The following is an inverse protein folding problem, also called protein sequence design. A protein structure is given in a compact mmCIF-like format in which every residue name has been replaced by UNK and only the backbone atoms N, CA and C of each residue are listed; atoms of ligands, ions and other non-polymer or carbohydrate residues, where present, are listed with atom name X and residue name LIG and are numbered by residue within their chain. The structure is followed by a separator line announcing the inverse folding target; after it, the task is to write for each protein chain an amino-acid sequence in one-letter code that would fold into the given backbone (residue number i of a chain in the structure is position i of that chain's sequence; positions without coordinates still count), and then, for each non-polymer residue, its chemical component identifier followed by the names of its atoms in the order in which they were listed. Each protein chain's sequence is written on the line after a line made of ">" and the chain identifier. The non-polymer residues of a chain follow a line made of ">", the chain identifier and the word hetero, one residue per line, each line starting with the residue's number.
data_IF_285286287156
#
_entry.id   IF_285286287156
#
_cell.length_a   1.000
_cell.length_b   1.000
_cell.length_c   1.000
_cell.angle_alpha   90.00
_cell.angle_beta   90.00
_cell.angle_gamma   90.00
#
_symmetry.space_group_name_H-M   'P 1'
#
loop_
_entity.id
_entity.type
_entity.pdbx_description
1 polymer ?
#
# COMPACT_ATOMS: atom_id res chain seq x y z
N UNK A 1 6.52 13.46 -22.39
CA UNK A 1 6.77 12.22 -21.60
C UNK A 1 5.54 12.12 -20.81
N UNK A 2 3.80 12.07 -21.15
CA UNK A 2 2.80 11.75 -20.28
C UNK A 2 3.21 10.87 -19.27
N UNK A 3 3.60 11.42 -18.03
CA UNK A 3 3.62 10.18 -16.86
C UNK A 3 2.58 9.39 -16.93
N UNK A 4 2.51 8.30 -16.75
CA UNK A 4 1.50 7.09 -16.32
C UNK A 4 1.72 7.61 -14.55
N UNK A 5 1.02 8.50 -13.97
CA UNK A 5 0.85 8.36 -12.38
C UNK A 5 0.02 7.07 -12.33
N UNK A 6 -0.02 7.47 -10.60
CA UNK A 6 -1.02 6.86 -10.06
C UNK A 6 -2.53 6.75 -10.42
N UNK A 7 -2.84 8.07 -10.52
CA UNK A 7 -3.86 9.34 -11.15
C UNK A 7 -4.26 8.40 -12.49
N UNK A 8 -3.09 8.80 -13.30
CA UNK A 8 -3.67 8.67 -14.37
C UNK A 8 -3.59 6.99 -14.94
N UNK A 9 -3.42 5.77 -14.26
CA UNK A 9 -3.38 4.88 -14.38
C UNK A 9 -4.82 4.55 -14.02
N UNK A 10 -5.26 4.90 -12.42
CA UNK A 10 -6.77 4.60 -12.03
C UNK A 10 -7.49 5.14 -12.61
N UNK A 11 -7.53 6.59 -13.34
CA UNK A 11 -8.20 7.08 -14.10
C UNK A 11 -8.68 6.18 -15.40
N UNK A 12 -7.69 5.43 -16.00
CA UNK A 12 -7.73 4.83 -17.19
C UNK A 12 -8.55 3.01 -16.72
N UNK A 13 -8.42 2.85 -15.65
CA UNK A 13 -9.28 1.52 -15.15
C UNK A 13 -10.38 2.34 -14.49
N UNK A 14 -10.95 3.28 -13.98
CA UNK A 14 -12.01 3.75 -13.74
C UNK A 14 -12.79 3.75 -14.67
N UNK A 15 -12.31 4.58 -16.49
CA UNK A 15 -13.20 4.84 -17.46
C UNK A 15 -13.35 3.05 -18.26
N UNK A 16 -12.90 2.14 -17.82
CA UNK A 16 -12.68 1.06 -18.57
C UNK A 16 -13.56 0.24 -18.48
N UNK A 17 -14.65 -0.01 -19.27
CA UNK A 17 -15.60 -0.69 -19.08
C UNK A 17 -15.61 -2.10 -19.11
N UNK A 18 -14.31 -3.10 -19.26
CA UNK A 18 -13.85 -4.42 -19.45
C UNK A 18 -13.15 -4.14 -17.89
N UNK A 19 -12.98 -3.44 -17.08
CA UNK A 19 -11.90 -3.29 -16.02
C UNK A 19 -9.83 -3.46 -16.57
N UNK A 20 -10.06 -3.20 -17.43
CA UNK A 20 -8.69 -3.06 -18.28
C UNK A 20 -7.56 -1.98 -18.15
N UNK A 21 -6.57 -1.96 -17.91
CA UNK A 21 -5.43 -1.26 -17.67
C UNK A 21 -4.38 -1.41 -18.05
N UNK A 22 -3.16 -0.57 -17.68
CA UNK A 22 -1.57 -1.08 -17.95
C UNK A 22 -0.68 0.34 -17.10
N UNK A 23 0.40 0.17 -16.80
CA UNK A 23 1.07 0.30 -16.27
C UNK A 23 2.84 0.44 -16.65
N UNK A 24 3.66 1.15 -16.75
CA UNK A 24 5.68 0.88 -17.53
C UNK A 24 5.85 0.38 -16.52
N UNK A 25 7.46 0.66 -16.37
CA UNK A 25 8.51 0.09 -16.08
C UNK A 25 8.53 0.84 -14.70
N UNK A 26 8.31 2.12 -14.56
CA UNK A 26 8.38 3.43 -13.47
C UNK A 26 7.48 2.91 -12.27
N UNK A 27 6.47 1.82 -12.32
CA UNK A 27 5.99 1.80 -11.21
C UNK A 27 6.49 -0.01 -10.42
N UNK A 28 7.93 -0.42 -11.22
CA UNK A 28 8.51 -1.40 -10.77
C UNK A 28 8.89 -2.03 -9.74
N UNK A 29 8.74 -3.10 -8.97
CA UNK A 29 10.01 -3.33 -7.85
C UNK A 29 10.36 -4.69 -8.49
N UNK A 30 11.93 -4.64 -8.91
CA UNK A 30 12.59 -5.61 -9.62
C UNK A 30 11.71 -6.15 -10.95
N UNK A 31 11.37 -7.02 -10.81
CA UNK A 31 10.51 -7.98 -11.89
C UNK A 31 8.99 -7.29 -12.11
N UNK A 32 8.47 -7.24 -11.04
CA UNK A 32 7.42 -6.94 -10.52
C UNK A 32 6.78 -5.60 -10.51
N UNK A 33 5.58 -5.61 -11.03
CA UNK A 33 5.12 -4.20 -10.10
C UNK A 33 4.84 -4.11 -8.34
N UNK A 34 5.14 -2.86 -8.02
CA UNK A 34 4.79 -2.37 -7.12
C UNK A 34 3.71 -2.90 -6.46
N UNK A 35 3.58 -3.71 -5.01
CA UNK A 35 1.90 -4.34 -4.46
C UNK A 35 0.95 -3.53 -4.32
N UNK A 36 1.30 -2.10 -3.91
CA UNK A 36 0.08 -0.84 -3.60
C UNK A 36 -0.33 -0.62 -4.80
N UNK A 37 0.17 -0.49 -5.78
CA UNK A 37 -0.54 -0.11 -7.17
C UNK A 37 -1.28 -0.98 -7.51
N UNK A 38 -1.11 -2.78 -7.25
CA UNK A 38 -1.81 -3.76 -7.67
C UNK A 38 -2.93 -3.76 -6.61
N UNK A 39 -3.21 -3.98 -5.55
CA UNK A 39 -3.99 -3.67 -4.53
C UNK A 39 -5.04 -2.41 -5.01
N UNK A 40 -4.33 -1.42 -5.31
CA UNK A 40 -5.39 -0.28 -5.58
C UNK A 40 -5.78 -0.63 -6.91
N UNK A 41 -5.82 -0.93 -7.80
CA UNK A 41 -6.50 -1.81 -9.05
C UNK A 41 -7.89 -2.82 -8.35
N UNK A 42 -7.32 -3.32 -7.77
CA UNK A 42 -8.30 -4.62 -6.96
C UNK A 42 -9.42 -3.59 -6.07
N UNK A 43 -8.98 -2.62 -5.46
CA UNK A 43 -9.75 -1.79 -4.53
C UNK A 43 -10.91 -0.97 -5.13
N UNK A 44 -9.95 -0.14 -6.01
CA UNK A 44 -10.80 0.51 -7.23
C UNK A 44 -11.86 -0.27 -8.17
N UNK A 45 -11.53 -1.33 -9.16
CA UNK A 45 -12.56 -2.52 -9.09
C UNK A 45 -14.37 -2.81 -8.72
N UNK A 46 -13.39 -2.80 -6.96
CA UNK A 46 -14.81 -3.43 -6.22
C UNK A 46 -15.49 -1.93 -5.89
N UNK A 47 -14.91 -1.06 -5.79
CA UNK A 47 -15.85 -0.09 -5.70
C UNK A 47 -16.51 0.51 -6.69
N UNK A 48 -16.03 0.55 -7.83
CA UNK A 48 -17.41 0.68 -9.18
C UNK A 48 -17.93 -0.04 -9.04
N UNK A 49 -18.57 -1.18 -8.17
CA UNK A 49 -19.65 -1.71 -8.34
C UNK A 49 -20.82 -1.44 -7.49
N UNK A 50 -20.23 -0.23 -6.55
CA UNK A 50 -20.77 0.04 -5.06
C UNK A 50 -21.69 1.27 -5.50
N UNK A 51 -22.99 0.78 -5.66
CA UNK A 51 -23.62 2.57 -5.65
C UNK A 51 -25.15 2.60 -4.60
N UNK A 52 -24.72 3.52 -2.99
CA UNK A 52 -23.76 4.73 -3.14
C UNK A 52 -22.52 3.86 -2.56
N UNK A 53 -21.09 4.46 -2.59
CA UNK A 53 -20.37 4.06 -2.45
C UNK A 53 -19.58 4.13 -0.97
N UNK A 54 -19.99 2.88 -0.28
CA UNK A 54 -19.52 3.17 1.05
C UNK A 54 -17.96 2.92 1.52
N UNK A 55 -17.30 3.50 2.46
CA UNK A 55 -15.92 4.21 2.88
C UNK A 55 -15.68 2.48 3.07
N UNK A 56 -14.38 2.08 2.29
CA UNK A 56 -13.07 1.12 2.49
C UNK A 56 -12.91 0.50 4.04
N UNK A 57 -13.29 -0.66 4.77
CA UNK A 57 -13.09 -0.63 5.99
C UNK A 57 -11.93 -1.73 6.46
N UNK A 58 -11.88 -2.48 5.00
CA UNK A 58 -10.46 -3.44 5.55
C UNK A 58 -10.54 -3.89 3.86
N UNK A 59 -9.22 -4.20 3.44
CA UNK A 59 -8.36 -4.77 2.48
C UNK A 59 -7.34 -5.91 2.77
N UNK A 60 -7.80 -7.26 2.14
CA UNK A 60 -7.49 -8.29 2.34
C UNK A 60 -6.09 -8.71 0.87
N UNK A 61 -5.11 -8.63 0.66
CA UNK A 61 -4.57 -8.94 -0.44
C UNK A 61 -4.10 -10.75 -0.22
N UNK A 62 -3.75 -11.74 -1.22
CA UNK A 62 -2.88 -12.58 -1.37
C UNK A 62 -2.02 -12.21 -2.85
N UNK A 63 -0.47 -11.93 -2.89
CA UNK A 63 0.42 -11.83 -3.96
C UNK A 63 0.75 -13.27 -4.08
N UNK A 64 0.01 -13.47 -5.46
CA UNK A 64 0.18 -15.11 -5.94
C UNK A 64 1.25 -15.28 -7.05
N UNK A 65 2.00 -14.24 -7.95
CA UNK A 65 2.69 -14.33 -8.75
C UNK A 65 2.77 -12.38 -9.27
N UNK A 66 4.09 -12.87 -9.33
CA UNK A 66 5.15 -11.46 -10.27
C UNK A 66 3.82 -10.65 -11.13
N UNK A 67 3.30 -9.47 -11.40
CA UNK A 67 3.03 -9.41 -12.01
C UNK A 67 4.01 -7.62 -12.62
N UNK A 68 4.09 -8.05 -14.29
CA UNK A 68 5.36 -7.68 -15.02
C UNK A 68 4.42 -6.51 -16.01
N UNK A 69 5.17 -4.88 -16.18
CA UNK A 69 4.51 -3.56 -16.66
C UNK A 69 4.03 -4.79 -17.68
N UNK A 70 2.25 -4.75 -18.26
CA UNK A 70 1.70 -5.55 -19.45
C UNK A 70 0.64 -4.64 -18.90
N UNK A 71 -0.75 -5.10 -20.42
CA UNK A 71 -1.83 -4.90 -20.03
C UNK A 71 -2.23 -5.66 -19.15
N UNK A 72 -3.62 -5.64 -18.33
CA UNK A 72 -3.67 -6.55 -17.03
C UNK A 72 -5.37 -6.03 -17.35
N UNK A 73 -6.33 -6.94 -16.21
CA UNK A 73 -7.91 -6.99 -16.33
C UNK A 73 -7.87 -7.31 -14.70
N UNK A 74 -8.78 -6.63 -14.47
CA UNK A 74 -9.52 -6.86 -12.93
C UNK A 74 -11.07 -7.57 -13.30
N UNK A 75 -11.02 -8.70 -12.53
CA UNK A 75 -11.91 -9.51 -12.56
C UNK A 75 -12.70 -9.24 -10.89
N UNK A 76 -13.90 -8.69 -10.54
CA UNK A 76 -14.75 -8.23 -9.42
C UNK A 76 -15.98 -8.46 -9.38
N UNK A 77 -16.13 -9.00 -7.84
CA UNK A 77 -17.86 -9.63 -7.75
C UNK A 77 -17.94 -9.35 -6.53
N UNK A 78 -19.73 -8.76 -6.65
CA UNK A 78 -20.21 -9.04 -4.70
C UNK A 78 -20.25 -10.14 -4.32
N UNK A 79 -19.48 -10.64 -3.01
CA UNK A 79 -20.14 -11.79 -2.59
C UNK A 79 -21.41 -11.52 -1.91
N UNK A 80 -21.55 -10.60 -0.79
CA UNK A 80 -22.56 -10.39 -0.10
C UNK A 80 -22.99 -9.00 0.24
N UNK A 81 -24.21 -8.69 -0.05
CA UNK A 81 -24.68 -6.95 0.11
C UNK A 81 -25.48 -7.05 0.66
N UNK A 82 -25.68 -6.49 2.04
CA UNK A 82 -25.99 -6.33 3.35
C UNK A 82 -26.60 -4.93 3.41
N UNK A 83 -27.19 -4.36 4.70
CA UNK A 83 -27.93 -2.96 4.77
C UNK A 83 -27.00 -1.96 5.03
N UNK A 84 -26.01 -2.74 5.42
CA UNK A 84 -24.69 -1.62 6.11
C UNK A 84 -23.46 -1.88 5.62
N UNK A 85 -23.20 -3.55 5.40
CA UNK A 85 -22.03 -4.04 4.91
C UNK A 85 -22.05 -4.94 3.79
N UNK A 86 -21.22 -4.50 2.81
CA UNK A 86 -21.28 -5.02 1.72
C UNK A 86 -19.25 -5.67 1.61
N UNK A 87 -19.61 -6.97 1.04
CA UNK A 87 -17.97 -7.70 0.75
C UNK A 87 -18.07 -8.09 -0.43
N UNK A 88 -16.67 -7.56 -0.87
CA UNK A 88 -15.86 -7.89 -2.33
C UNK A 88 -15.56 -8.83 -2.82
N UNK A 89 -14.91 -9.41 -3.58
CA UNK A 89 -13.51 -9.66 -4.03
C UNK A 89 -13.23 -9.56 -5.19
N UNK A 90 -11.56 -9.52 -6.00
CA UNK A 90 -11.13 -9.02 -6.77
C UNK A 90 -9.76 -10.03 -6.78
N UNK A 91 -10.22 -9.93 -8.70
CA UNK A 91 -8.91 -11.13 -9.08
C UNK A 91 -7.87 -10.31 -9.84
N UNK A 92 -6.87 -9.61 -9.85
CA UNK A 92 -5.84 -9.27 -11.07
C UNK A 92 -5.31 -10.05 -11.49
N UNK A 93 -5.41 -9.65 -12.82
CA UNK A 93 -5.39 -10.88 -13.99
C UNK A 93 -4.04 -10.70 -14.93
N UNK A 94 -2.70 -11.35 -15.43
CA UNK A 94 -2.21 -10.60 -16.10
C UNK A 94 -2.45 -12.17 -17.06
N UNK A 95 -2.20 -11.86 -18.40
CA UNK A 95 -2.22 -12.79 -19.59
C UNK A 95 -3.63 -14.06 -18.97
N UNK A 96 -4.48 -13.47 -18.50
CA UNK A 96 -5.59 -14.51 -17.59
C UNK A 96 -4.77 -14.91 -16.40
N UNK A 97 -3.78 -14.93 -15.79
CA UNK A 97 -3.67 -15.92 -14.96
C UNK A 97 -3.52 -15.00 -13.70
N UNK A 98 -3.68 -15.22 -12.46
CA UNK A 98 -4.16 -14.61 -11.51
C UNK A 98 -2.55 -14.17 -10.38
N UNK A 99 -2.43 -12.88 -10.32
CA UNK A 99 -1.17 -12.12 -9.77
C UNK A 99 -1.60 -11.45 -8.70
N UNK A 100 -2.88 -11.48 -8.37
CA UNK A 100 -3.51 -11.02 -6.53
C UNK A 100 -4.55 -10.97 -6.62
N UNK A 101 -5.15 -11.51 -5.79
CA UNK A 101 -6.54 -11.51 -5.14
C UNK A 101 -6.63 -10.91 -3.94
N UNK A 102 -8.01 -10.28 -3.43
CA UNK A 102 -8.28 -9.60 -2.62
C UNK A 102 -9.79 -9.67 -2.15
N UNK A 103 -9.98 -9.51 -1.05
CA UNK A 103 -10.94 -9.18 0.07
C UNK A 103 -11.36 -7.79 0.53
N UNK A 104 -11.85 -7.10 0.18
CA UNK A 104 -12.44 -6.04 0.42
C UNK A 104 -13.86 -5.51 1.21
N UNK A 105 -13.99 -5.01 2.54
CA UNK A 105 -15.36 -4.52 3.23
C UNK A 105 -15.52 -3.67 3.13
N UNK A 106 -16.91 -3.42 2.89
CA UNK A 106 -17.18 -1.70 2.58
C UNK A 106 -18.45 -1.63 3.41
N UNK A 107 -18.13 -0.24 4.30
CA UNK A 107 -19.32 -0.51 5.23
C UNK A 107 -19.69 1.06 5.26
N UNK A 108 -20.67 1.21 5.77
CA UNK A 108 -21.83 2.98 6.11
C UNK A 108 -20.83 2.84 7.83
N UNK A 109 -20.91 3.93 7.94
CA UNK A 109 -21.04 4.92 8.93
C UNK A 109 -22.02 4.14 9.94
N UNK A 110 -21.89 4.08 11.46
CA UNK A 110 -23.04 3.80 12.32
C UNK A 110 -23.05 4.67 13.59
N UNK A 111 -24.00 4.89 13.90
CA UNK A 111 -24.72 5.06 15.63
C UNK A 111 -23.72 3.52 16.42
N UNK A 112 -22.93 4.32 17.57
CA UNK A 112 -22.44 3.34 18.28
C UNK A 112 -21.19 3.85 19.10
N UNK A 113 -21.03 2.78 20.66
CA UNK A 113 -20.19 3.65 21.46
C UNK A 113 -18.40 3.88 20.27
N UNK A 114 -17.94 5.24 20.58
CA UNK A 114 -16.46 5.59 19.96
C UNK A 114 -15.47 5.07 20.94
N UNK A 115 -14.28 4.34 20.47
CA UNK A 115 -13.13 4.34 21.41
C UNK A 115 -12.04 5.33 20.24
N UNK A 116 -11.22 6.91 20.94
CA UNK A 116 -10.69 7.14 20.07
C UNK A 116 -9.25 6.58 19.81
N UNK A 117 -8.64 6.14 18.00
CA UNK A 117 -7.70 5.47 18.11
C UNK A 117 -6.42 6.82 18.96
N UNK A 118 -5.45 6.27 20.01
CA UNK A 118 -4.45 6.74 19.85
C UNK A 118 -3.83 7.89 19.28
N UNK A 119 -3.78 8.74 19.36
CA UNK A 119 -2.41 10.12 18.27
C UNK A 119 -1.48 9.46 18.20
N UNK A 120 -0.78 10.08 17.27
CA UNK A 120 0.67 9.83 16.71
C UNK A 120 0.94 10.45 17.95
N UNK A 121 2.10 9.73 18.67
CA UNK A 121 3.12 10.58 19.60
C UNK A 121 4.33 10.64 19.23
N UNK A 122 5.09 12.00 19.68
CA UNK A 122 6.54 12.44 19.32
C UNK A 122 6.87 11.65 18.16
N UNK A 123 6.33 12.39 16.81
CA UNK A 123 6.80 12.10 15.32
C UNK A 123 8.24 12.41 15.38
N UNK A 124 9.13 11.51 14.91
CA UNK A 124 10.54 11.92 13.73
C UNK A 124 10.00 12.80 13.23
N UNK A 125 10.72 14.33 13.26
CA UNK A 125 10.68 15.33 12.08
C UNK A 125 11.16 15.15 10.89
N UNK A 126 10.37 15.54 9.72
CA UNK A 126 10.79 14.97 8.20
C UNK A 126 11.70 15.74 7.97
N UNK A 127 12.03 16.98 8.21
CA UNK A 127 12.87 17.88 8.28
C UNK A 127 14.96 17.15 8.66
N UNK A 128 14.31 16.33 9.49
CA UNK A 128 15.56 15.56 9.99
C UNK A 128 15.91 13.49 9.14
N UNK A 129 15.00 14.09 8.36
CA UNK A 129 15.00 12.62 7.48
C UNK A 129 16.16 12.77 6.10
N UNK A 130 16.76 11.37 5.81
CA UNK A 130 16.77 10.79 5.11
C UNK A 130 16.48 10.80 3.66
N UNK A 131 16.26 11.40 2.38
CA UNK A 131 15.62 11.81 1.55
C UNK A 131 15.81 10.33 0.52
N UNK A 132 14.45 10.05 -0.31
CA UNK A 132 15.01 8.58 -0.77
C UNK A 132 15.34 9.25 -2.26
N UNK A 133 15.48 10.53 -2.79
CA UNK A 133 16.30 10.76 -3.74
C UNK A 133 17.70 10.45 -3.31
N UNK A 134 17.90 10.52 -2.33
CA UNK A 134 19.69 10.30 -2.00
C UNK A 134 20.19 8.70 -2.76
N UNK A 135 18.88 8.12 -2.47
CA UNK A 135 19.83 6.84 -2.98
C UNK A 135 18.77 6.27 -4.01
N UNK A 136 17.95 6.97 -5.12
CA UNK A 136 17.55 6.80 -6.35
C UNK A 136 17.73 5.78 -7.02
N UNK A 137 19.29 5.79 -7.15
CA UNK A 137 19.83 4.98 -8.84
C UNK A 137 20.08 3.67 -7.84
N UNK A 138 19.63 3.55 -6.43
CA UNK A 138 20.04 2.17 -6.21
C UNK A 138 18.43 1.77 -5.46
N UNK A 139 17.52 1.97 -5.67
CA UNK A 139 16.18 1.98 -5.30
C UNK A 139 14.84 1.39 -6.27
N UNK A 140 14.21 0.87 -5.54
CA UNK A 140 13.03 0.73 -7.20
C UNK A 140 12.41 1.82 -8.17
N UNK A 141 12.34 1.57 -9.18
CA UNK A 141 11.71 2.43 -9.51
C UNK A 141 10.34 3.57 -9.38
N UNK A 142 9.73 2.97 -8.50
CA UNK A 142 8.71 3.23 -8.18
C UNK A 142 8.48 3.95 -6.92
N UNK A 143 10.00 4.26 -6.22
CA UNK A 143 9.67 5.07 -5.28
C UNK A 143 10.01 6.73 -5.84
N UNK A 144 10.30 6.67 -7.63
CA UNK A 144 9.91 7.93 -7.83
C UNK A 144 8.82 8.87 -8.25
N UNK A 145 7.43 7.94 -8.04
CA UNK A 145 5.93 8.04 -8.02
C UNK A 145 5.85 9.15 -6.59
N UNK A 146 6.47 9.06 -5.58
CA UNK A 146 6.47 9.73 -4.24
C UNK A 146 7.75 10.00 -3.79
N UNK A 147 7.40 10.96 -3.23
CA UNK A 147 8.20 12.06 -2.39
C UNK A 147 8.22 11.40 -0.37
N UNK A 148 9.43 11.14 -0.13
CA UNK A 148 9.80 10.73 1.11
C UNK A 148 10.95 10.93 1.42
N UNK A 149 11.19 10.31 2.96
CA UNK A 149 12.23 10.21 3.62
C UNK A 149 12.10 8.96 5.06
N UNK A 150 13.50 8.16 5.21
CA UNK A 150 13.66 7.36 6.05
C UNK A 150 13.70 8.47 7.17
N UNK A 151 13.14 8.46 8.42
CA UNK A 151 12.89 9.16 9.45
C UNK A 151 14.21 7.96 10.84
N UNK A 152 14.89 8.46 11.53
CA UNK A 152 15.44 7.70 12.83
C UNK A 152 16.46 6.71 12.34
N UNK A 153 17.37 6.08 13.50
CA UNK A 153 18.29 5.38 12.94
C UNK A 153 18.25 4.24 12.18
N UNK A 154 17.07 3.96 11.69
CA UNK A 154 17.02 2.12 11.08
C UNK A 154 16.75 2.75 9.47
N UNK A 155 17.19 2.45 8.15
CA UNK A 155 17.07 2.59 7.56
C UNK A 155 17.26 0.92 6.53
N UNK A 156 16.53 0.62 5.30
CA UNK A 156 17.21 -0.52 4.85
C UNK A 156 18.11 -0.07 4.14
N UNK A 157 18.75 -1.86 4.54
CA UNK A 157 20.19 -1.93 4.57
C UNK A 157 21.69 -1.54 5.39
N UNK A 158 21.18 -1.10 5.99
CA UNK A 158 21.93 0.15 7.09
C UNK A 158 22.92 -0.86 7.84
N UNK A 159 22.49 -2.18 8.28
CA UNK A 159 23.24 -3.06 9.23
C UNK A 159 22.45 -2.68 10.89
N UNK A 160 21.33 -1.78 11.13
CA UNK A 160 21.18 -1.41 12.38
C UNK A 160 20.55 -2.58 13.37
N UNK A 161 19.98 -3.31 13.20
CA UNK A 161 19.29 -4.60 13.87
C UNK A 161 18.27 -3.80 14.29
N UNK A 162 17.80 -2.52 14.00
CA UNK A 162 16.15 -2.05 14.16
C UNK A 162 14.91 -3.12 14.25
N UNK A 163 14.14 -3.03 14.82
CA UNK A 163 12.98 -3.53 14.69
C UNK A 163 11.73 -2.79 14.63
N UNK A 164 12.19 -1.30 14.21
CA UNK A 164 11.31 -0.58 13.57
C UNK A 164 11.79 0.24 12.80
N UNK A 165 11.05 0.67 12.10
CA UNK A 165 11.09 1.37 10.23
C UNK A 165 10.16 2.83 10.21
N UNK A 166 10.67 3.75 10.05
CA UNK A 166 9.55 5.11 10.35
C UNK A 166 9.69 6.19 8.98
N UNK A 167 9.24 6.60 8.37
CA UNK A 167 9.27 6.92 7.11
C UNK A 167 8.14 8.52 7.23
N UNK A 168 8.21 9.75 6.68
CA UNK A 168 7.68 10.45 5.54
C UNK A 168 7.24 10.40 4.08
N UNK A 169 6.49 9.93 3.80
CA UNK A 169 5.86 10.01 2.29
C UNK A 169 4.52 11.05 2.26
N UNK A 170 4.51 11.12 0.86
CA UNK A 170 3.67 11.20 0.08
C UNK A 170 3.87 11.23 -1.54
N UNK A 171 2.38 11.09 -1.93
CA UNK A 171 2.47 10.82 -3.40
C UNK A 171 3.07 12.48 -4.48
N UNK A 172 3.56 12.13 -5.38
CA UNK A 172 3.77 13.19 -6.47
C UNK A 172 2.53 13.70 -7.22
N UNK A 173 1.53 12.97 -7.61
CA UNK A 173 0.16 13.39 -8.71
C UNK A 173 -0.93 13.75 -7.24
N UNK A 174 -1.51 14.54 -8.06
CA UNK A 174 -2.85 14.74 -7.25
C UNK A 174 -3.57 12.88 -6.63
N UNK A 175 -4.17 12.71 -5.84
CA UNK A 175 -4.89 11.51 -4.96
C UNK A 175 -6.48 11.84 -4.82
N UNK A 176 -6.82 13.21 -5.23
CA UNK A 176 -8.06 13.58 -3.94
C UNK A 176 -8.86 12.49 -4.58
N UNK A 177 -9.64 12.34 -6.12
CA UNK A 177 -10.38 11.43 -6.46
C UNK A 177 -10.45 10.28 -5.92
N UNK A 178 -9.18 9.74 -5.40
CA UNK A 178 -9.08 7.93 -5.15
C UNK A 178 -8.48 7.67 -3.84
N UNK A 179 -9.21 8.65 -2.76
CA UNK A 179 -8.60 8.44 -1.21
C UNK A 179 -8.31 7.29 -0.32
N UNK A 180 -8.95 5.90 -0.82
CA UNK A 180 -8.70 4.77 -0.73
C UNK A 180 -7.32 4.81 -1.03
N UNK A 181 -7.50 4.26 -2.73
CA UNK A 181 -5.85 4.05 -3.48
C UNK A 181 -5.00 4.69 -2.91
N UNK A 182 -5.18 6.12 -2.60
CA UNK A 182 -4.22 6.49 -2.09
C UNK A 182 -3.87 6.40 -0.62
N UNK A 183 -4.18 5.43 0.35
CA UNK A 183 -3.76 5.29 1.78
C UNK A 183 -3.26 3.55 1.06
N UNK A 184 -3.85 3.38 0.19
CA UNK A 184 -3.30 1.79 0.20
C UNK A 184 -2.13 1.68 -0.74
N UNK A 185 -1.84 2.65 -1.47
CA UNK A 185 -0.27 3.02 -1.94
C UNK A 185 0.76 3.59 -0.67
N UNK A 186 0.35 4.36 -0.22
CA UNK A 186 0.89 4.91 0.79
C UNK A 186 1.05 3.19 1.49
N UNK A 187 0.89 2.70 2.30
CA UNK A 187 0.96 1.67 3.34
C UNK A 187 1.45 0.44 3.11
N UNK A 188 1.82 0.28 1.64
CA UNK A 188 2.72 -0.55 0.70
C UNK A 188 4.08 -0.02 0.84
N UNK A 189 4.45 1.11 1.07
CA UNK A 189 5.32 1.50 0.93
C UNK A 189 6.67 1.15 1.44
N UNK A 190 6.35 0.89 2.69
CA UNK A 190 7.58 0.36 4.11
C UNK A 190 8.35 -1.23 3.01
N UNK A 191 9.48 -1.20 2.88
CA UNK A 191 9.98 -2.38 2.40
C UNK A 191 9.72 -3.32 3.79
N UNK A 192 10.38 -4.80 3.71
CA UNK A 192 10.58 -5.44 5.02
C UNK A 192 11.26 -5.05 5.93
N UNK A 193 10.67 -4.75 7.34
CA UNK A 193 11.53 -3.90 8.34
C UNK A 193 12.93 -4.85 8.71
N UNK A 194 12.83 -6.39 8.32
CA UNK A 194 13.68 -7.11 8.40
C UNK A 194 15.04 -6.36 7.57
N UNK A 195 14.78 -6.13 6.29
CA UNK A 195 15.99 -5.59 5.79
C UNK A 195 16.83 -4.24 6.30
N UNK A 196 16.51 -3.86 6.97
CA UNK A 196 17.56 -3.01 8.05
C UNK A 196 18.81 -3.62 8.86
N UNK A 197 17.98 -5.03 9.26
CA UNK A 197 19.03 -5.19 9.25
C UNK A 197 20.90 -6.35 8.87
N UNK A 198 20.07 -6.05 7.30
CA UNK A 198 21.48 -6.48 6.40
C UNK A 198 22.34 -5.03 6.05
N UNK A 199 23.46 -5.26 5.82
CA UNK A 199 24.56 -4.27 5.73
C UNK A 199 25.01 -4.54 4.23
N UNK A 200 24.46 -6.17 3.31
CA UNK A 200 24.53 -6.27 1.96
C UNK A 200 23.58 -5.61 0.74
N UNK A 201 23.58 -4.97 0.19
CA UNK A 201 22.70 -4.12 -0.34
C UNK A 201 21.12 -4.98 -1.18
N UNK A 202 21.62 -5.96 -1.19
CA UNK A 202 20.42 -6.99 -1.61
C UNK A 202 19.82 -7.69 -1.45
N UNK A 203 18.82 -8.28 -0.82
CA UNK A 203 18.05 -9.52 -0.20
C UNK A 203 16.86 -9.50 -0.98
N UNK A 204 16.28 -10.37 -1.66
CA UNK A 204 15.36 -10.33 -2.07
C UNK A 204 14.30 -10.84 -1.43
N UNK A 205 12.93 -10.43 -1.82
CA UNK A 205 11.82 -10.49 -0.90
C UNK A 205 10.26 -9.72 -1.94
N UNK A 206 9.27 -10.56 -1.21
CA UNK A 206 8.40 -10.70 -1.77
C UNK A 206 6.75 -10.44 -0.62
N UNK A 207 5.68 -10.07 -0.65
CA UNK A 207 5.10 -10.25 -0.45
C UNK A 207 3.98 -11.01 -0.48
N UNK A 208 3.48 -11.66 0.46
CA UNK A 208 2.93 -12.95 0.75
C UNK A 208 1.17 -12.89 0.70
N UNK A 209 1.09 -12.28 1.48
CA UNK A 209 -0.17 -11.91 2.31
C UNK A 209 -0.33 -10.85 2.94
N UNK A 210 -1.40 -10.04 3.00
CA UNK A 210 -1.62 -8.07 3.53
C UNK A 210 -3.00 -8.06 3.57
N UNK A 211 -2.89 -7.33 5.11
CA UNK A 211 -4.42 -6.57 5.73
C UNK A 211 -3.76 -5.49 5.77
N UNK A 212 -4.87 -4.48 5.40
CA UNK A 212 -4.71 -3.13 6.01
C UNK A 212 -6.62 -2.89 6.03
N UNK A 213 -6.41 -2.23 7.44
CA UNK A 213 -7.65 -2.20 8.23
C UNK A 213 -7.90 -0.36 8.12
N UNK A 214 -9.25 -0.16 7.60
CA UNK A 214 -9.12 1.93 7.40
C UNK A 214 -10.11 2.32 9.14
N UNK A 215 -9.19 2.87 9.61
CA UNK A 215 -9.68 3.34 11.01
C UNK A 215 -10.82 4.59 10.79
N UNK A 216 -10.30 5.16 9.65
CA UNK A 216 -11.21 6.49 9.40
C UNK A 216 -11.90 6.53 8.02
N UNK A 217 -12.68 7.09 7.63
CA UNK A 217 -13.39 7.32 6.16
C UNK A 217 -12.17 7.54 5.40
N UNK A 218 -11.49 6.92 4.57
CA UNK A 218 -10.64 7.59 3.89
C UNK A 218 -11.20 8.71 2.78
N UNK A 219 -11.73 9.21 2.94
CA UNK A 219 -12.63 10.26 2.04
C UNK A 219 -12.68 11.65 3.33
N UNK A 220 -12.85 11.45 4.92
CA UNK A 220 -12.26 12.07 5.51
C UNK A 220 -10.53 12.46 5.96
N UNK A 221 -9.92 11.85 4.92
CA UNK A 221 -8.22 12.18 5.19
C UNK A 221 -7.94 13.03 4.09
N UNK A 222 -7.36 14.46 4.30
CA UNK A 222 -7.03 15.26 3.55
C UNK A 222 -6.23 15.72 3.43
N UNK A 223 -4.80 15.56 4.22
CA UNK A 223 -3.44 15.62 4.36
C UNK A 223 -3.00 14.91 2.86
N UNK A 224 -1.37 15.14 2.48
CA UNK A 224 -1.21 14.59 1.49
C UNK A 224 -0.12 13.81 2.49
N UNK A 225 0.69 14.22 3.17
CA UNK A 225 1.99 14.02 3.79
C UNK A 225 1.48 13.09 4.73
N UNK A 226 1.92 11.18 4.88
CA UNK A 226 1.79 10.82 5.87
C UNK A 226 3.06 9.71 6.77
N UNK A 227 3.01 10.09 7.71
CA UNK A 227 3.75 8.85 8.69
C UNK A 227 3.54 7.52 8.72
N UNK A 228 4.42 6.48 8.68
CA UNK A 228 4.62 5.26 8.47
C UNK A 228 5.42 4.95 9.54
N UNK A 229 4.68 3.67 10.64
CA UNK A 229 5.34 3.53 11.72
C UNK A 229 5.31 1.92 12.09
N UNK A 230 6.01 1.27 11.97
CA UNK A 230 6.17 0.03 11.09
C UNK A 230 7.24 -0.46 12.22
N UNK A 231 6.69 -1.48 12.44
CA UNK A 231 7.20 -2.73 13.65
C UNK A 231 7.79 -4.08 13.18
N UNK A 232 8.92 -5.12 12.98
CA UNK A 232 9.62 -5.97 12.84
C UNK A 232 8.80 -7.12 14.15
N UNK A 233 7.50 -7.64 13.26
CA UNK A 233 7.15 -9.12 14.86
C UNK A 233 8.23 -10.19 14.58
N UNK A 234 8.44 -10.62 13.71
CA UNK A 234 9.26 -11.93 13.62
C UNK A 234 10.11 -11.85 12.19
N UNK A 235 10.77 -12.46 12.51
CA UNK A 235 11.68 -13.80 11.44
C UNK A 235 12.09 -14.77 11.54
N UNK A 236 11.85 -15.76 10.56
CA UNK A 236 12.57 -17.13 10.54
C UNK A 236 11.94 -17.57 9.73
N UNK A 237 12.70 -18.54 9.18
CA UNK A 237 12.79 -19.57 7.83
C UNK A 237 12.16 -19.43 6.57
N UNK A 238 12.60 -18.14 6.45
CA UNK A 238 12.73 -17.40 4.90
C UNK A 238 11.22 -16.39 5.19
N UNK A 239 10.37 -16.44 6.10
CA UNK A 239 9.64 -15.13 6.21
C UNK A 239 9.94 -14.52 7.25
N UNK A 240 8.99 -13.19 7.40
CA UNK A 240 8.80 -12.12 8.20
C UNK A 240 7.85 -11.39 8.28
N UNK A 241 7.50 -11.13 9.77
CA UNK A 241 5.68 -10.37 9.70
C UNK A 241 6.34 -9.22 9.89
N UNK A 242 5.38 -7.98 10.06
CA UNK A 242 5.29 -6.73 10.28
C UNK A 242 4.13 -6.32 10.28
N UNK A 243 4.01 -5.66 11.44
CA UNK A 243 2.65 -4.36 11.83
C UNK A 243 3.12 -2.47 11.71
N UNK A 244 2.01 -2.08 11.17
CA UNK A 244 1.92 -1.16 10.43
C UNK A 244 1.22 -0.02 11.04
N UNK A 245 1.41 1.33 11.51
CA UNK A 245 0.53 2.58 11.40
C UNK A 245 0.51 3.22 10.54
N UNK A 246 -0.08 3.78 10.03
CA UNK A 246 -0.34 4.77 8.84
C UNK A 246 -1.09 6.05 9.72
N UNK A 247 -0.43 7.32 9.77
CA UNK A 247 -0.59 8.42 10.11
C UNK A 247 -0.42 9.65 9.41
N UNK A 248 -1.51 9.90 9.00
CA UNK A 248 -1.98 11.66 8.38
C UNK A 248 -1.19 12.70 9.28
N UNK A 249 -0.57 13.85 8.41
CA UNK A 249 0.44 14.63 9.08
C UNK A 249 -0.21 15.27 10.14
N UNK A 250 -1.12 15.29 10.31
CA UNK A 250 -2.46 16.13 11.64
C UNK A 250 -1.93 14.59 13.07
N UNK A 251 -1.38 13.57 12.60
CA UNK A 251 -1.24 12.34 13.69
C UNK A 251 -2.46 11.30 13.95
N UNK A 252 -3.24 11.98 13.12
CA UNK A 252 -4.66 11.13 13.32
C UNK A 252 -4.07 9.61 12.33
N UNK A 253 -4.33 8.76 12.98
CA UNK A 253 -4.21 7.53 12.47
C UNK A 253 -5.64 7.28 11.80
N UNK A 254 -4.81 6.22 10.24
CA UNK A 254 -5.86 6.29 9.22
C UNK A 254 -6.14 4.99 8.94
N UNK A 255 -4.95 3.96 8.89
CA UNK A 255 -4.93 2.78 9.09
C UNK A 255 -3.96 2.19 9.62
N UNK A 256 -4.64 0.37 9.74
CA UNK A 256 -3.66 -0.76 10.48
C UNK A 256 -3.09 -1.49 9.39
N UNK A 257 -1.82 -1.59 8.80
CA UNK A 257 -1.46 -2.55 8.13
C UNK A 257 -0.33 -4.00 8.92
N UNK A 258 -0.56 -4.68 8.04
CA UNK A 258 -0.58 -6.21 8.47
C UNK A 258 0.56 -7.32 6.88
N UNK A 259 1.60 -7.32 7.08
CA UNK A 259 2.10 -8.49 6.11
C UNK A 259 2.75 -9.36 6.55
N UNK A 260 3.06 -10.27 5.70
CA UNK A 260 3.99 -11.43 5.47
C UNK A 260 4.57 -11.51 3.98
N UNK A 261 5.90 -11.61 4.54
CA UNK A 261 6.36 -11.26 3.23
C UNK A 261 7.55 -13.04 3.18
N UNK A 262 7.80 -13.17 2.07
CA UNK A 262 9.05 -14.14 1.95
C UNK A 262 10.25 -12.80 1.65
N UNK A 263 11.54 -13.92 2.40
CA UNK A 263 12.78 -13.23 1.85
C UNK A 263 13.79 -14.33 1.79
N UNK A 264 14.73 -14.06 0.40
CA UNK A 264 15.69 -15.23 0.10
C UNK A 264 17.10 -14.75 0.38
N UNK A 265 17.59 -15.35 1.44
CA UNK A 265 19.03 -15.29 1.79
C UNK A 265 19.76 -16.10 0.62
N UNK A 266 20.76 -15.66 0.18
CA UNK A 266 21.87 -16.46 -1.17
C UNK A 266 23.29 -16.73 -0.43
#
# INVERSE_FOLDING_TARGET
>A
MTGNTLQDILDRLQHSPTNETDFDENWSQGRAAFGGLVAAFASLSMRKMLEPQPALRSLMASFIAPLPPAPLSVEAAIQRQGRNVTQCSATVLSEGRPALQALGVFGQAREGIRVEAAPLSNPLPRSEGIPFAKYAARMPTFLNQFEGCWVGDAMPFSGSRSRRLNMWVRHRCDMSDYPAEKIIAIADMPPPVLLCHYDKPFVPASSVSWGLEFIVDPADVKGEWFYLDFDLDAAADGYTQQSGRIYEESGRLCALSRQCMAYFEQ
#
